data_IF_120512180502
#
_entry.id   IF_120512180502
#
_cell.length_a   1.000
_cell.length_b   1.000
_cell.length_c   1.000
_cell.angle_alpha   90.00
_cell.angle_beta   90.00
_cell.angle_gamma   90.00
#
_symmetry.space_group_name_H-M   'P 1'
#
loop_
_entity.id
_entity.type
_entity.pdbx_description
1 polymer ?
#
# COMPACT_ATOMS: atom_id res chain seq x y z
N UNK A 1 -15.85 20.94 20.63
CA UNK A 1 -16.47 21.49 19.85
C UNK A 1 -17.57 21.92 19.49
N UNK A 2 -17.59 23.00 19.06
CA UNK A 2 -19.33 23.86 18.67
C UNK A 2 -20.17 22.97 18.06
N UNK A 3 -21.22 22.29 18.24
CA UNK A 3 -21.81 21.53 17.55
C UNK A 3 -21.58 20.04 16.95
N UNK A 4 -20.43 19.85 17.42
CA UNK A 4 -20.10 18.37 17.43
C UNK A 4 -19.33 18.14 16.30
N UNK A 5 -19.22 19.74 15.69
CA UNK A 5 -18.19 18.90 13.85
C UNK A 5 -17.08 19.33 14.07
N UNK A 6 -15.75 18.26 13.12
CA UNK A 6 -14.26 18.61 13.51
C UNK A 6 -14.38 18.94 12.59
N UNK A 7 -13.34 19.89 12.69
CA UNK A 7 -13.10 21.15 11.37
C UNK A 7 -11.66 20.63 11.42
N UNK A 8 -10.76 20.06 10.39
CA UNK A 8 -9.62 19.42 10.53
C UNK A 8 -8.75 20.92 10.66
N UNK A 9 -7.91 21.12 11.81
CA UNK A 9 -6.66 21.97 11.71
C UNK A 9 -5.74 21.55 11.08
N UNK A 10 -4.59 22.61 10.29
CA UNK A 10 -2.84 21.94 10.19
C UNK A 10 -2.08 21.90 11.27
N UNK A 11 -1.45 20.35 11.53
CA UNK A 11 -0.96 20.38 12.55
C UNK A 11 0.54 21.51 12.88
N UNK A 12 0.62 22.47 12.09
CA UNK A 12 1.60 23.82 11.93
C UNK A 12 0.96 25.07 12.75
N UNK A 13 -0.74 24.89 12.69
CA UNK A 13 -0.88 25.63 13.46
C UNK A 13 -1.39 25.18 15.06
N UNK A 14 -1.18 24.48 15.56
CA UNK A 14 -1.41 23.98 16.66
C UNK A 14 -0.36 24.50 17.47
N UNK A 15 -0.53 25.94 18.14
CA UNK A 15 0.45 26.00 19.29
C UNK A 15 0.25 25.16 20.34
N UNK A 16 0.86 24.44 20.96
CA UNK A 16 1.46 23.68 21.75
C UNK A 16 1.07 23.59 23.15
N UNK A 17 -0.61 24.47 23.25
CA UNK A 17 -0.92 24.48 24.62
C UNK A 17 -1.16 22.88 24.96
N UNK A 18 -1.15 22.45 26.50
CA UNK A 18 -1.86 20.91 27.12
C UNK A 18 -3.00 21.01 26.56
N UNK A 19 -4.10 21.71 26.70
CA UNK A 19 -5.66 21.73 26.02
C UNK A 19 -5.85 21.45 24.38
N UNK A 20 -4.77 22.21 23.74
CA UNK A 20 -5.27 22.40 22.57
C UNK A 20 -4.63 20.84 21.93
N UNK A 21 -3.21 19.91 22.10
CA UNK A 21 -3.21 18.80 22.50
C UNK A 21 -4.51 17.61 22.49
N UNK A 22 -4.79 18.06 23.86
CA UNK A 22 -5.49 16.98 24.29
C UNK A 22 -6.92 16.77 23.37
N UNK A 23 -7.35 18.64 22.86
CA UNK A 23 -8.37 18.35 22.06
C UNK A 23 -8.36 17.37 21.10
N UNK A 24 -7.26 17.07 20.38
CA UNK A 24 -6.80 16.77 18.76
C UNK A 24 -6.58 15.62 18.85
N UNK A 25 -6.27 14.64 20.77
CA UNK A 25 -5.80 13.44 21.37
C UNK A 25 -6.88 12.79 21.16
N UNK A 26 -6.79 11.26 20.33
CA UNK A 26 -7.85 10.29 20.60
C UNK A 26 -7.18 9.20 21.51
N UNK A 27 -7.95 8.49 22.42
CA UNK A 27 -7.44 6.71 22.50
C UNK A 27 -8.18 5.97 21.66
N UNK A 28 -7.55 5.11 21.39
CA UNK A 28 -8.47 3.90 20.70
C UNK A 28 -8.53 2.50 21.53
N UNK A 29 -9.93 2.05 21.42
CA UNK A 29 -10.69 1.24 21.53
C UNK A 29 -10.75 0.74 20.41
N UNK A 30 -11.51 -0.87 21.42
CA UNK A 30 -12.01 -1.95 20.32
C UNK A 30 -13.39 -1.40 19.78
N UNK A 31 -13.22 -1.01 18.12
CA UNK A 31 -14.79 -0.75 17.80
C UNK A 31 -15.94 -1.58 18.20
N UNK A 32 -16.70 -0.56 18.39
CA UNK A 32 -17.85 -0.87 18.99
C UNK A 32 -18.85 -2.60 18.27
N UNK A 33 -19.01 -2.76 17.53
CA UNK A 33 -18.83 -4.01 16.82
C UNK A 33 -18.31 -4.78 16.90
N UNK A 34 -17.47 -4.86 17.61
CA UNK A 34 -16.50 -5.86 18.17
C UNK A 34 -15.32 -6.36 16.89
N UNK A 35 -15.01 -5.00 16.02
CA UNK A 35 -14.02 -5.28 15.03
C UNK A 35 -13.81 -3.62 14.35
N UNK A 36 -12.19 -3.47 14.11
CA UNK A 36 -11.45 -2.01 13.55
C UNK A 36 -11.54 -1.42 15.01
N UNK A 37 -11.64 0.11 14.80
CA UNK A 37 -11.03 0.61 15.76
C UNK A 37 -12.19 1.38 16.18
N UNK A 38 -12.51 2.05 17.89
CA UNK A 38 -13.35 3.42 18.11
C UNK A 38 -12.48 4.43 18.22
N UNK A 39 -12.41 5.52 18.30
CA UNK A 39 -11.88 6.61 18.65
C UNK A 39 -12.31 7.82 20.15
N UNK A 40 -12.16 7.60 20.98
CA UNK A 40 -12.56 8.08 22.33
C UNK A 40 -11.33 9.66 22.73
N UNK A 41 -12.39 10.73 22.74
CA UNK A 41 -11.51 11.80 22.83
C UNK A 41 -11.04 11.66 24.31
N UNK A 42 -9.83 12.18 24.46
CA UNK A 42 -8.38 12.28 25.53
C UNK A 42 -9.48 13.56 26.38
N UNK A 43 -9.97 14.42 25.97
CA UNK A 43 -10.53 15.93 26.64
C UNK A 43 -12.01 15.69 27.05
N UNK A 44 -12.86 15.00 26.49
CA UNK A 44 -14.10 14.82 26.37
C UNK A 44 -14.41 13.05 26.60
N UNK A 45 -13.67 12.67 27.62
CA UNK A 45 -14.15 11.36 27.95
C UNK A 45 -15.86 10.91 27.62
N UNK A 46 -15.65 9.82 27.37
CA UNK A 46 -17.40 9.20 27.02
C UNK A 46 -17.56 9.93 25.50
N UNK A 47 -16.91 10.77 24.60
CA UNK A 47 -17.13 11.08 23.43
C UNK A 47 -16.18 10.50 22.54
N UNK A 48 -17.22 10.39 21.37
CA UNK A 48 -16.71 9.25 20.31
C UNK A 48 -16.71 10.16 18.98
N UNK A 49 -15.52 9.52 18.29
CA UNK A 49 -15.71 10.11 16.90
C UNK A 49 -16.34 9.27 16.39
N UNK A 50 -17.04 10.46 15.12
CA UNK A 50 -18.61 9.58 14.54
C UNK A 50 -17.77 9.95 12.90
N UNK A 51 -18.22 9.36 11.87
CA UNK A 51 -18.32 9.14 10.20
C UNK A 51 -19.81 9.12 10.44
N UNK A 52 -21.02 10.29 9.92
CA UNK A 52 -21.73 9.69 8.73
C UNK A 52 -22.20 10.66 7.99
N UNK A 53 -22.50 9.45 6.68
CA UNK A 53 -22.58 10.48 5.49
C UNK A 53 -21.30 11.55 5.02
N UNK A 54 -20.04 10.69 5.55
CA UNK A 54 -18.78 11.68 5.20
C UNK A 54 -18.82 12.93 6.12
N UNK A 55 -19.39 13.45 6.56
CA UNK A 55 -19.36 14.05 7.78
C UNK A 55 -18.86 13.48 9.24
N UNK A 56 -17.18 13.85 9.81
CA UNK A 56 -16.96 13.62 11.18
C UNK A 56 -17.66 14.82 11.75
N UNK A 57 -17.97 13.72 13.29
CA UNK A 57 -18.56 14.54 14.66
C UNK A 57 -18.37 13.96 15.46
N UNK A 58 -18.58 14.41 16.67
CA UNK A 58 -18.33 13.74 18.18
C UNK A 58 -19.81 13.24 18.79
N UNK A 59 -19.75 12.22 19.85
CA UNK A 59 -21.16 11.88 20.32
C UNK A 59 -21.07 11.11 21.38
N UNK A 60 -21.84 11.34 22.76
CA UNK A 60 -21.63 10.31 23.77
C UNK A 60 -22.75 9.59 23.48
N UNK A 61 -22.99 8.95 22.17
CA UNK A 61 -24.25 8.08 21.61
C UNK A 61 -23.89 7.77 20.95
N UNK A 62 -23.04 7.01 20.41
CA UNK A 62 -22.62 6.74 18.91
C UNK A 62 -23.65 5.62 18.39
N UNK A 63 -24.15 5.37 16.98
CA UNK A 63 -23.95 3.68 16.68
C UNK A 63 -22.79 3.42 16.72
N UNK A 64 -23.37 1.87 16.83
CA UNK A 64 -21.98 1.33 15.94
C UNK A 64 -20.80 1.39 14.77
N UNK A 65 -22.04 1.39 13.93
CA UNK A 65 -21.22 1.38 12.58
C UNK A 65 -20.91 3.03 12.19
N UNK A 66 -21.43 4.09 13.04
CA UNK A 66 -20.55 5.39 12.47
C UNK A 66 -19.76 5.67 13.46
N UNK A 67 -19.12 5.11 14.44
CA UNK A 67 -17.73 4.73 15.32
C UNK A 67 -16.91 3.63 15.06
N UNK A 68 -17.20 3.42 14.16
CA UNK A 68 -16.12 1.75 14.14
C UNK A 68 -15.47 2.33 12.45
N UNK A 69 -14.06 2.50 12.73
CA UNK A 69 -13.23 2.62 11.92
C UNK A 69 -11.88 1.64 11.63
N UNK A 70 -12.03 1.15 10.38
CA UNK A 70 -10.75 0.69 9.95
C UNK A 70 -9.38 1.44 9.68
N UNK A 71 -8.43 1.06 10.13
CA UNK A 71 -7.13 1.85 10.09
C UNK A 71 -6.40 1.42 9.08
N UNK A 72 -6.35 1.98 7.93
CA UNK A 72 -5.51 1.67 6.56
C UNK A 72 -4.52 1.83 6.66
N UNK A 73 -3.10 1.43 6.58
CA UNK A 73 -1.82 2.00 6.56
C UNK A 73 -1.28 2.45 4.69
N UNK A 74 -0.74 3.41 4.85
CA UNK A 74 -0.13 2.92 3.19
C UNK A 74 0.72 2.41 2.83
N UNK A 75 1.22 1.71 4.21
CA UNK A 75 2.22 0.55 4.24
C UNK A 75 1.63 -0.69 3.83
N UNK A 76 0.45 -1.22 3.60
CA UNK A 76 0.17 -2.50 3.30
C UNK A 76 -0.60 -2.56 1.63
N UNK A 77 -0.47 -3.84 1.36
CA UNK A 77 0.00 -3.91 -0.13
C UNK A 77 -1.07 -4.38 -0.10
N UNK A 78 -2.17 -4.44 -0.66
CA UNK A 78 -3.61 -5.19 -1.42
C UNK A 78 -3.42 -6.24 -2.16
N UNK A 79 -1.93 -5.74 -3.44
CA UNK A 79 -1.46 -6.40 -4.39
C UNK A 79 -1.00 -5.93 -5.58
N UNK A 80 -0.58 -6.45 -6.57
CA UNK A 80 0.91 -6.12 -6.99
C UNK A 80 1.55 -6.70 -7.18
N UNK A 81 2.65 -6.77 -8.42
CA UNK A 81 3.85 -7.54 -9.11
C UNK A 81 4.47 -7.01 -10.33
N UNK A 82 5.70 -7.62 -10.25
CA UNK A 82 6.63 -6.85 -11.32
C UNK A 82 6.25 -7.69 -12.84
N UNK A 83 6.15 -7.10 -13.77
CA UNK A 83 5.77 -6.96 -15.25
C UNK A 83 6.87 -6.70 -16.02
N UNK A 84 7.06 -7.92 -16.82
CA UNK A 84 7.96 -7.12 -18.18
C UNK A 84 7.32 -7.58 -19.75
N UNK A 85 7.42 -6.67 -20.29
CA UNK A 85 7.10 -6.26 -21.94
C UNK A 85 7.65 -7.35 -22.72
N UNK A 86 9.29 -7.44 -22.88
CA UNK A 86 9.36 -8.52 -23.67
C UNK A 86 9.63 -9.44 -23.00
N UNK A 87 8.74 -10.66 -23.25
CA UNK A 87 9.59 -12.21 -22.75
C UNK A 87 9.71 -12.99 -23.54
N UNK A 88 10.05 -12.92 -24.65
CA UNK A 88 10.67 -13.87 -26.22
C UNK A 88 11.92 -13.32 -26.28
N UNK A 89 12.58 -14.17 -26.63
CA UNK A 89 14.37 -14.06 -26.93
C UNK A 89 14.81 -14.98 -27.55
N UNK A 90 15.37 -15.06 -28.53
CA UNK A 90 16.66 -15.82 -29.33
C UNK A 90 17.72 -16.39 -28.76
N UNK A 91 18.29 -17.43 -29.03
CA UNK A 91 19.78 -18.09 -28.34
C UNK A 91 20.39 -17.20 -28.89
N UNK A 92 21.10 -16.53 -27.65
CA UNK A 92 22.40 -15.70 -27.27
C UNK A 92 21.98 -14.01 -27.49
N UNK A 93 20.54 -13.95 -27.28
CA UNK A 93 19.98 -12.57 -27.11
C UNK A 93 20.72 -12.14 -25.63
N UNK A 94 21.15 -11.62 -25.61
CA UNK A 94 20.86 -10.46 -23.99
C UNK A 94 19.55 -10.04 -23.76
N UNK A 95 19.74 -10.99 -22.04
CA UNK A 95 18.29 -10.17 -21.18
C UNK A 95 18.69 -8.89 -21.19
N UNK A 96 17.52 -8.19 -21.53
CA UNK A 96 17.36 -6.70 -21.13
C UNK A 96 16.15 -6.70 -19.70
N UNK A 97 16.49 -6.14 -18.77
CA UNK A 97 15.71 -5.56 -17.48
C UNK A 97 14.80 -4.09 -17.39
N UNK A 98 15.48 -3.78 -18.42
CA UNK A 98 15.11 -2.01 -18.08
C UNK A 98 13.51 -1.55 -18.61
N UNK A 99 12.54 -3.25 -18.81
CA UNK A 99 11.42 -3.04 -19.53
C UNK A 99 10.11 -3.64 -18.42
N UNK A 100 11.00 -3.74 -17.46
CA UNK A 100 10.14 -4.34 -16.08
C UNK A 100 9.87 -3.12 -15.45
N UNK A 101 8.14 -3.35 -15.00
CA UNK A 101 7.38 -2.51 -13.97
C UNK A 101 7.09 -3.35 -13.29
N UNK A 102 7.26 -2.14 -11.90
CA UNK A 102 6.84 -2.90 -10.74
C UNK A 102 5.21 -2.00 -10.22
N UNK A 103 4.47 -2.45 -10.20
CA UNK A 103 3.41 -1.80 -9.46
C UNK A 103 2.68 -2.20 -8.31
N UNK A 104 2.57 -1.90 -7.82
CA UNK A 104 1.83 -1.95 -6.05
C UNK A 104 0.51 -1.44 -5.78
N UNK A 105 -0.49 -1.92 -5.35
CA UNK A 105 -1.83 -1.29 -5.03
C UNK A 105 -1.95 -1.36 -3.50
N UNK A 106 -2.35 -0.27 -2.71
CA UNK A 106 -2.26 -0.39 -1.49
C UNK A 106 -3.44 -0.40 -1.10
N UNK A 107 -4.16 -1.05 -0.03
CA UNK A 107 -5.23 -1.01 0.83
C UNK A 107 -6.21 0.21 0.51
N UNK A 108 -4.86 1.69 0.99
CA UNK A 108 -5.96 2.53 0.88
C UNK A 108 -6.29 3.24 -0.71
N UNK A 109 -6.26 1.96 -1.56
CA UNK A 109 -6.69 2.75 -3.18
C UNK A 109 -5.16 3.57 -3.93
N UNK A 110 -4.40 3.67 -3.36
CA UNK A 110 -3.05 4.57 -3.73
C UNK A 110 -2.44 3.42 -4.10
N UNK A 111 -1.57 3.94 -5.86
CA UNK A 111 -0.76 3.30 -6.34
C UNK A 111 0.54 3.44 -6.25
N UNK A 112 1.44 2.41 -5.60
CA UNK A 112 2.85 2.46 -5.96
C UNK A 112 3.97 2.01 -7.05
N UNK A 113 4.80 2.71 -7.99
CA UNK A 113 5.62 2.84 -8.79
C UNK A 113 7.32 1.80 -7.98
N UNK A 114 7.70 0.69 -8.13
CA UNK A 114 9.26 0.99 -7.23
C UNK A 114 10.44 0.94 -8.63
N UNK A 115 11.01 1.65 -8.50
CA UNK A 115 12.07 1.85 -9.37
C UNK A 115 13.15 1.11 -8.74
N UNK A 116 13.27 0.68 -8.02
CA UNK A 116 14.66 0.18 -7.31
C UNK A 116 14.30 -1.25 -7.06
N UNK A 117 15.27 -2.16 -7.53
CA UNK A 117 14.70 -3.94 -7.86
C UNK A 117 16.36 -4.19 -8.24
N UNK A 118 16.04 -5.47 -8.06
CA UNK A 118 17.57 -6.58 -8.26
C UNK A 118 16.93 -7.21 -9.07
N UNK A 119 17.66 -8.39 -9.75
CA UNK A 119 17.36 -9.55 -10.96
C UNK A 119 18.37 -10.78 -10.62
N UNK A 120 18.18 -11.81 -11.07
CA UNK A 120 19.33 -12.76 -11.61
C UNK A 120 19.18 -12.95 -13.18
N UNK A 121 19.37 -11.88 -13.73
CA UNK A 121 19.60 -11.65 -15.19
C UNK A 121 20.44 -12.38 -15.43
N UNK A 122 21.64 -11.59 -15.31
CA UNK A 122 23.17 -12.64 -15.00
C UNK A 122 23.52 -13.76 -14.87
N UNK A 123 22.27 -14.55 -14.23
CA UNK A 123 22.38 -16.01 -13.91
C UNK A 123 21.81 -16.19 -14.56
N UNK A 124 21.02 -16.21 -15.86
CA UNK A 124 20.19 -16.85 -16.67
C UNK A 124 20.85 -17.47 -17.77
N UNK A 125 20.68 -18.71 -18.07
CA UNK A 125 21.46 -19.08 -19.68
C UNK A 125 20.53 -18.92 -20.54
N UNK A 126 21.21 -17.68 -21.30
CA UNK A 126 20.24 -17.36 -22.79
C UNK A 126 21.24 -18.51 -23.89
N UNK A 127 21.66 -19.24 -23.52
CA UNK A 127 22.36 -19.99 -24.42
C UNK A 127 21.67 -21.49 -25.27
N UNK A 128 20.39 -21.58 -24.68
CA UNK A 128 20.10 -22.91 -24.37
C UNK A 128 18.28 -22.55 -24.71
N UNK A 129 17.51 -22.92 -25.50
CA UNK A 129 15.90 -22.99 -26.04
C UNK A 129 15.31 -23.19 -24.63
N UNK A 130 14.01 -22.74 -24.41
CA UNK A 130 13.47 -23.40 -23.47
C UNK A 130 12.75 -22.16 -22.23
N UNK A 131 11.76 -22.59 -21.41
CA UNK A 131 11.55 -21.79 -20.31
C UNK A 131 12.52 -21.28 -19.33
N UNK A 132 12.62 -19.96 -18.68
CA UNK A 132 13.71 -19.67 -17.90
C UNK A 132 12.76 -18.51 -17.02
N UNK A 133 13.30 -18.45 -15.55
CA UNK A 133 13.00 -18.25 -14.72
C UNK A 133 13.52 -16.94 -14.20
N UNK A 134 13.19 -15.23 -14.53
CA UNK A 134 13.81 -14.07 -14.35
C UNK A 134 12.87 -13.64 -12.92
N UNK A 135 13.82 -14.08 -11.92
CA UNK A 135 13.49 -13.28 -10.44
C UNK A 135 13.74 -11.76 -10.41
N UNK A 136 12.71 -11.14 -9.93
CA UNK A 136 12.55 -9.50 -10.07
C UNK A 136 12.69 -9.61 -8.26
N UNK A 137 13.55 -9.16 -7.56
CA UNK A 137 13.62 -8.51 -6.06
C UNK A 137 13.26 -7.07 -5.47
N UNK A 138 12.56 -6.67 -4.71
CA UNK A 138 12.53 -5.28 -4.71
C UNK A 138 11.54 -5.22 -3.20
N UNK A 139 11.86 -4.35 -2.76
CA UNK A 139 11.99 -3.44 -1.16
C UNK A 139 10.53 -2.74 -1.60
N UNK A 140 9.65 -2.82 -0.33
CA UNK A 140 8.85 -1.60 -0.18
C UNK A 140 8.48 -2.13 1.86
N UNK A 141 8.44 -0.75 2.31
CA UNK A 141 8.44 -0.45 3.69
C UNK A 141 8.99 -1.26 4.64
N UNK A 142 10.28 -1.55 4.24
CA UNK A 142 11.37 -2.49 5.11
C UNK A 142 10.89 -4.37 4.58
N UNK A 143 9.84 -4.32 3.91
CA UNK A 143 9.12 -6.05 3.72
C UNK A 143 9.87 -6.31 2.02
N UNK A 144 10.83 -7.29 2.06
CA UNK A 144 11.29 -7.71 0.34
C UNK A 144 10.27 -8.77 -0.47
N UNK A 145 10.08 -8.67 -1.32
CA UNK A 145 8.85 -9.41 -2.07
C UNK A 145 9.94 -10.09 -3.36
N UNK A 146 9.76 -10.91 -3.92
CA UNK A 146 10.08 -11.67 -5.21
C UNK A 146 9.28 -12.14 -5.69
N UNK A 147 9.75 -11.37 -7.26
CA UNK A 147 8.60 -11.75 -8.28
C UNK A 147 9.39 -13.32 -9.01
N UNK A 148 8.20 -14.01 -10.04
CA UNK A 148 9.08 -14.66 -11.09
C UNK A 148 8.16 -14.18 -12.16
N UNK A 149 9.15 -13.93 -12.69
CA UNK A 149 8.49 -13.48 -14.62
C UNK A 149 8.79 -15.00 -15.43
N UNK A 150 8.31 -15.47 -15.67
CA UNK A 150 8.62 -16.70 -17.24
C UNK A 150 8.83 -15.74 -18.37
N UNK A 151 10.13 -16.26 -18.89
CA UNK A 151 10.73 -15.84 -20.64
C UNK A 151 10.75 -17.11 -20.84
N UNK A 152 11.02 -17.04 -22.54
CA UNK A 152 10.90 -17.90 -23.72
C UNK A 152 11.99 -17.73 -24.29
N UNK A 153 13.61 -18.63 -24.24
CA UNK A 153 14.55 -18.35 -25.07
C UNK A 153 14.14 -19.61 -26.43
N UNK A 154 13.71 -18.93 -27.86
CA UNK A 154 13.69 -19.38 -29.05
C UNK A 154 14.89 -19.64 -30.17
N UNK A 155 14.58 -20.61 -30.62
CA UNK A 155 15.63 -20.98 -31.58
C UNK A 155 15.88 -19.45 -32.47
N UNK A 156 16.75 -18.86 -33.21
CA UNK A 156 17.12 -17.57 -34.54
C UNK A 156 15.76 -17.83 -35.34
N UNK A 157 15.71 -19.05 -35.85
CA UNK A 157 15.07 -19.81 -36.77
C UNK A 157 13.27 -18.74 -36.60
N UNK A 158 12.74 -19.25 -35.31
CA UNK A 158 11.77 -19.40 -35.22
C UNK A 158 11.50 -17.89 -35.43
N UNK A 159 12.04 -16.59 -35.59
CA UNK A 159 11.60 -15.19 -35.80
C UNK A 159 11.20 -15.21 -37.10
N UNK A 160 11.67 -15.70 -37.94
CA UNK A 160 11.55 -15.50 -39.57
C UNK A 160 10.19 -16.01 -40.53
N UNK A 161 9.34 -16.38 -39.38
CA UNK A 161 7.93 -16.38 -40.14
C UNK A 161 6.92 -15.82 -39.49
#
# INVERSE_FOLDING_TARGET
PKNGVITPVLSQDVKGTTAEAESMTFRTLKGFNGSGVTFESVRYPGYYLTSKNGVLSMTQDPSDKDATFFVSTDTEIKSGKARKTKRMYTVGEKLKTNDIRIQLYLETGKTVKITDYTTNADKIDMTTTGKKTLKVTYEYNGEKKTDNIQITVVDSAYKKK
#
